data_IF_925233824971
#
_entry.id   IF_925233824971
#
_cell.length_a   1.000
_cell.length_b   1.000
_cell.length_c   1.000
_cell.angle_alpha   90.00
_cell.angle_beta   90.00
_cell.angle_gamma   90.00
#
_symmetry.space_group_name_H-M   'P 1'
#
loop_
_entity.id
_entity.type
_entity.pdbx_description
1 polymer ?
#
# COMPACT_ATOMS: atom_id res chain seq x y z
N UNK A 1 -1.60 10.77 -12.87
CA UNK A 1 -0.88 9.59 -13.74
C UNK A 1 -0.12 10.71 -15.42
N UNK A 2 0.48 9.73 -15.69
CA UNK A 2 1.42 10.71 -16.91
C UNK A 2 1.43 9.60 -18.19
N UNK A 3 0.25 9.95 -18.84
CA UNK A 3 -0.30 8.62 -19.68
C UNK A 3 0.97 8.45 -20.96
N UNK A 4 1.50 9.73 -21.39
CA UNK A 4 2.60 9.16 -22.31
C UNK A 4 4.10 8.26 -21.40
N UNK A 5 3.79 8.61 -20.72
CA UNK A 5 5.16 7.58 -19.64
C UNK A 5 4.68 6.86 -19.44
N UNK A 6 3.24 6.18 -19.60
CA UNK A 6 2.45 5.03 -18.44
C UNK A 6 3.31 4.85 -17.35
N UNK A 7 3.14 6.03 -16.01
CA UNK A 7 3.66 6.32 -15.01
C UNK A 7 2.52 7.03 -14.41
N UNK A 8 2.43 6.09 -13.09
CA UNK A 8 1.59 6.49 -11.89
C UNK A 8 2.41 7.54 -10.54
N UNK A 9 2.01 8.77 -10.08
CA UNK A 9 2.35 9.37 -9.08
C UNK A 9 1.40 8.85 -8.14
N UNK A 10 1.50 8.36 -6.73
CA UNK A 10 0.72 7.55 -6.02
C UNK A 10 0.84 8.42 -4.73
N UNK A 11 2.22 9.08 -4.52
CA UNK A 11 2.50 9.45 -3.23
C UNK A 11 2.10 8.43 -1.90
N UNK A 12 1.45 8.91 -0.79
CA UNK A 12 1.25 8.36 0.51
C UNK A 12 0.13 7.30 0.40
N UNK A 13 -0.82 7.63 -0.93
CA UNK A 13 -1.97 6.34 -1.05
C UNK A 13 -1.25 4.90 -1.72
N UNK A 14 0.01 4.72 -1.98
CA UNK A 14 0.87 3.68 -2.32
C UNK A 14 2.05 4.16 -1.41
N UNK A 15 2.41 4.05 -0.43
CA UNK A 15 3.58 4.57 0.20
C UNK A 15 4.73 3.89 0.09
N UNK A 16 4.64 2.50 0.55
CA UNK A 16 5.82 1.29 -0.07
C UNK A 16 4.46 -0.37 0.48
N UNK A 17 4.86 -1.01 -0.27
CA UNK A 17 4.55 -2.87 0.83
C UNK A 17 4.62 -2.35 2.36
N UNK A 18 3.98 -1.74 2.83
CA UNK A 18 3.38 -1.53 3.72
C UNK A 18 1.68 -1.39 5.07
N UNK A 19 1.66 -1.65 6.00
CA UNK A 19 0.46 -1.07 6.59
C UNK A 19 0.24 0.73 6.71
N UNK A 20 -0.83 0.98 5.88
CA UNK A 20 -0.52 2.32 5.80
C UNK A 20 -0.65 3.10 7.00
N UNK A 21 -0.36 4.53 7.32
CA UNK A 21 -0.50 5.44 8.09
C UNK A 21 -2.21 5.77 7.70
N UNK A 22 -3.17 5.78 8.82
CA UNK A 22 -4.47 6.05 8.80
C UNK A 22 -4.26 7.76 9.82
N UNK A 23 -4.44 8.82 8.86
CA UNK A 23 -4.58 10.05 9.30
C UNK A 23 -5.78 10.73 9.99
N UNK A 24 -6.55 9.79 10.46
CA UNK A 24 -7.57 10.21 11.10
C UNK A 24 -8.48 11.50 11.60
N UNK A 25 -7.19 12.19 12.08
CA UNK A 25 -7.35 14.00 12.72
C UNK A 25 -7.81 14.71 10.99
N UNK A 26 -7.08 14.66 10.06
CA UNK A 26 -7.41 15.35 8.73
C UNK A 26 -8.23 14.51 7.85
N UNK A 27 -9.39 13.52 8.35
CA UNK A 27 -10.34 12.75 7.79
C UNK A 27 -10.71 11.21 6.92
N UNK A 28 -8.59 10.69 7.07
CA UNK A 28 -8.56 9.67 6.65
C UNK A 28 -9.53 8.35 7.04
N UNK A 29 -9.67 7.07 6.91
CA UNK A 29 -10.37 6.58 6.76
C UNK A 29 -10.02 4.82 6.69
N UNK A 30 -9.25 4.15 7.57
CA UNK A 30 -8.98 2.88 7.41
C UNK A 30 -9.94 1.83 6.86
N UNK A 31 -11.36 2.06 7.14
CA UNK A 31 -12.19 1.23 6.20
C UNK A 31 -12.82 1.83 5.08
N UNK A 32 -12.86 2.81 4.44
CA UNK A 32 -12.84 3.24 3.12
C UNK A 32 -11.77 3.32 2.89
N UNK A 33 -10.57 3.21 2.62
CA UNK A 33 -9.17 3.08 2.51
C UNK A 33 -8.86 1.78 1.13
N UNK A 34 -9.38 0.60 1.41
CA UNK A 34 -9.90 0.05 0.51
C UNK A 34 -10.63 -0.01 -1.31
N UNK A 35 -11.98 0.13 -0.64
CA UNK A 35 -12.85 0.66 -1.39
C UNK A 35 -11.95 1.55 -2.50
N UNK A 36 -11.30 2.71 -2.02
CA UNK A 36 -10.52 3.52 -2.73
C UNK A 36 -9.41 3.54 -3.66
N UNK A 37 -8.58 2.22 -3.31
CA UNK A 37 -7.47 1.64 -3.66
C UNK A 37 -8.20 0.66 -4.71
N UNK A 38 -9.34 0.01 -4.61
CA UNK A 38 -10.33 -0.83 -5.73
C UNK A 38 -10.80 0.00 -6.79
N UNK A 39 -11.55 0.92 -6.67
CA UNK A 39 -11.56 2.29 -7.29
C UNK A 39 -10.87 2.63 -8.75
N UNK A 40 -9.22 2.77 -7.66
CA UNK A 40 -8.27 3.27 -8.66
C UNK A 40 -7.61 2.65 -9.15
N UNK A 41 -7.28 0.98 -8.92
CA UNK A 41 -6.93 0.32 -9.78
C UNK A 41 -8.24 -0.09 -10.83
N UNK A 42 -9.03 -0.08 -10.78
CA UNK A 42 -10.30 -0.67 -11.85
C UNK A 42 -10.26 0.85 -12.88
N UNK A 43 -9.77 1.95 -12.22
CA UNK A 43 -10.38 2.94 -13.47
C UNK A 43 -9.17 3.46 -14.19
N UNK A 44 -8.16 3.03 -14.24
CA UNK A 44 -6.60 3.26 -14.71
C UNK A 44 -6.12 2.52 -15.32
N UNK A 45 -5.81 2.56 -16.66
CA UNK A 45 -5.17 1.96 -17.22
C UNK A 45 -3.83 2.43 -17.93
N UNK A 46 -2.79 1.32 -18.66
CA UNK A 46 -2.12 1.77 -19.28
C UNK A 46 -0.97 2.29 -18.38
N UNK A 47 -0.74 1.99 -17.27
CA UNK A 47 0.27 2.46 -16.54
C UNK A 47 1.32 1.27 -16.21
N UNK A 48 2.27 1.22 -16.46
CA UNK A 48 3.64 0.39 -15.84
C UNK A 48 4.46 0.92 -14.67
N UNK A 49 4.53 1.84 -14.37
CA UNK A 49 5.53 2.11 -13.42
C UNK A 49 4.57 2.86 -12.54
N UNK A 50 4.72 3.12 -11.23
CA UNK A 50 4.06 3.67 -10.26
C UNK A 50 5.57 4.50 -9.69
N UNK A 51 5.37 5.85 -9.08
CA UNK A 51 6.08 6.54 -8.31
C UNK A 51 5.33 6.52 -6.75
N UNK A 52 5.72 5.71 -5.72
CA UNK A 52 5.38 5.76 -4.70
C UNK A 52 6.08 7.02 -3.49
N UNK A 53 5.34 7.29 -2.50
CA UNK A 53 6.00 7.78 -1.44
C UNK A 53 7.32 7.57 -0.36
N UNK A 54 6.98 6.40 -0.26
CA UNK A 54 8.61 5.89 0.68
C UNK A 54 8.95 4.87 -0.07
N UNK A 55 8.87 3.68 -0.87
CA UNK A 55 8.97 2.92 -1.34
C UNK A 55 10.09 3.25 -2.33
N UNK A 56 10.91 2.04 -3.28
CA UNK A 56 12.18 1.96 -3.24
C UNK A 56 12.32 3.33 -4.68
N UNK A 57 13.88 4.19 -4.60
CA UNK A 57 13.56 5.30 -5.50
C UNK A 57 14.15 4.66 -6.61
N UNK A 58 13.58 4.84 -7.94
CA UNK A 58 14.24 4.20 -9.00
C UNK A 58 15.17 4.74 -9.40
N UNK A 59 16.42 3.86 -9.41
CA UNK A 59 17.89 4.10 -9.53
C UNK A 59 17.95 3.91 -11.03
N UNK A 60 18.69 4.50 -11.65
CA UNK A 60 19.38 4.67 -12.82
C UNK A 60 20.83 3.94 -12.37
N UNK A 61 21.15 3.02 -12.76
CA UNK A 61 22.47 2.31 -13.02
C UNK A 61 23.37 3.09 -13.54
N UNK A 62 23.68 4.48 -12.68
CA UNK A 62 24.85 5.43 -13.07
C UNK A 62 25.71 5.87 -12.21
N UNK A 63 25.99 4.88 -11.31
CA UNK A 63 26.58 4.74 -9.26
C UNK A 63 27.31 3.79 -9.45
N UNK A 64 28.67 3.30 -10.87
CA UNK A 64 30.12 2.58 -10.75
C UNK A 64 30.56 2.90 -11.68
N UNK A 65 30.94 4.20 -12.36
CA UNK A 65 32.03 4.20 -13.61
C UNK A 65 31.95 4.02 -14.59
N UNK A 66 30.83 3.01 -15.06
CA UNK A 66 30.26 3.45 -16.58
C UNK A 66 29.43 4.47 -17.07
N UNK A 67 29.91 5.00 -18.15
CA UNK A 67 28.95 6.51 -18.75
C UNK A 67 28.99 5.57 -19.88
N UNK A 68 27.84 4.82 -19.67
CA UNK A 68 27.01 3.86 -21.34
C UNK A 68 26.29 4.81 -21.81
N UNK A 69 26.31 5.40 -23.01
CA UNK A 69 25.06 6.50 -23.41
C UNK A 69 24.02 5.22 -24.26
N UNK A 70 23.29 5.11 -23.57
CA UNK A 70 22.30 4.09 -24.79
C UNK A 70 20.77 4.24 -24.29
N UNK A 71 19.90 4.20 -24.80
CA UNK A 71 18.14 4.88 -25.22
C UNK A 71 17.80 3.80 -23.79
N UNK A 72 18.26 2.99 -23.61
CA UNK A 72 17.30 1.64 -23.19
C UNK A 72 17.55 0.90 -22.29
N UNK A 73 18.36 1.39 -21.32
CA UNK A 73 18.60 0.63 -20.24
C UNK A 73 17.23 0.58 -19.02
N UNK A 74 17.42 -0.67 -18.48
CA UNK A 74 15.99 -0.71 -17.62
C UNK A 74 16.39 -0.17 -16.55
N UNK A 75 15.26 0.49 -16.24
CA UNK A 75 15.17 1.13 -14.28
C UNK A 75 14.96 0.20 -13.94
N UNK A 76 15.64 -0.12 -12.52
CA UNK A 76 15.32 -1.20 -11.42
C UNK A 76 15.07 -0.14 -10.29
N UNK A 77 14.05 -0.65 -9.65
CA UNK A 77 13.60 -0.28 -8.07
C UNK A 77 12.07 0.73 -8.84
N UNK A 78 11.79 0.25 -9.95
CA UNK A 78 9.95 0.93 -9.80
C UNK A 78 8.98 0.12 -8.87
N UNK A 79 8.18 0.55 -8.79
CA UNK A 79 6.65 -0.33 -8.42
C UNK A 79 6.17 -0.47 -9.67
N UNK A 80 5.58 -1.20 -10.19
CA UNK A 80 4.60 -1.36 -10.94
C UNK A 80 3.12 -1.52 -10.29
N UNK A 81 1.77 -1.27 -11.72
CA UNK A 81 0.66 -1.19 -11.35
C UNK A 81 -0.22 -2.74 -10.63
N UNK A 82 0.99 -3.75 -11.03
CA UNK A 82 0.63 -5.08 -10.14
C UNK A 82 0.69 -4.81 -8.76
N UNK A 83 1.98 -4.04 -8.26
CA UNK A 83 2.49 -3.88 -7.22
C UNK A 83 1.10 -3.14 -6.22
N UNK A 84 0.43 -2.65 -7.21
CA UNK A 84 -1.14 -1.66 -6.77
C UNK A 84 -1.97 -2.36 -6.11
N UNK A 85 -2.48 -3.39 -7.75
CA UNK A 85 -3.03 -4.27 -7.18
C UNK A 85 -2.98 -4.95 -5.79
N UNK A 86 -1.85 -5.91 -5.78
CA UNK A 86 -1.71 -6.55 -4.71
C UNK A 86 -1.81 -5.31 -3.57
N UNK A 87 -1.07 -4.27 -3.09
CA UNK A 87 -1.27 -3.33 -1.95
C UNK A 87 -3.29 -3.09 -1.75
N UNK A 88 -3.52 -3.34 -2.84
CA UNK A 88 -5.56 -2.71 -2.57
C UNK A 88 -6.20 -4.58 -1.71
N UNK A 89 -5.65 -5.62 -2.26
CA UNK A 89 -5.63 -6.54 -2.15
C UNK A 89 -5.26 -6.95 -0.32
N UNK A 90 -4.00 -6.55 -0.23
CA UNK A 90 -3.34 -6.81 1.29
C UNK A 90 -4.35 -5.78 2.14
N UNK A 91 -4.68 -4.46 2.04
CA UNK A 91 -5.66 -3.57 2.62
C UNK A 91 -7.36 -3.98 2.91
N UNK A 92 -7.74 -4.69 2.03
CA UNK A 92 -8.41 -5.25 1.82
C UNK A 92 -9.01 -6.35 3.19
N UNK A 93 -7.51 -7.36 2.97
CA UNK A 93 -7.53 -8.93 3.58
C UNK A 93 -7.17 -8.07 4.99
N UNK A 94 -6.70 -7.20 5.14
CA UNK A 94 -6.06 -6.22 6.42
C UNK A 94 -7.67 -5.90 7.08
N UNK A 95 -7.76 -5.21 6.46
CA UNK A 95 -9.62 -4.69 7.02
C UNK A 95 -10.35 -5.84 7.15
N UNK A 96 -10.71 -6.95 6.18
CA UNK A 96 -11.40 -7.98 7.10
C UNK A 96 -11.16 -8.49 7.79
N UNK A 97 -9.83 -8.80 8.20
CA UNK A 97 -9.23 -9.61 9.92
C UNK A 97 -9.68 -8.42 10.72
N UNK A 98 -9.46 -7.57 10.14
CA UNK A 98 -9.57 -6.56 11.72
C UNK A 98 -10.74 -6.54 11.91
N UNK A 99 -12.11 -6.26 11.30
CA UNK A 99 -13.30 -6.43 11.23
C UNK A 99 -13.47 -7.43 12.11
N UNK A 100 -13.23 -9.05 11.50
CA UNK A 100 -14.07 -9.82 12.27
C UNK A 100 -13.19 -10.22 13.91
N UNK A 101 -12.00 -9.92 13.94
CA UNK A 101 -11.92 -9.46 14.94
C UNK A 101 -12.62 -8.94 16.04
N UNK A 102 -12.98 -6.92 15.93
CA UNK A 102 -13.81 -6.22 16.57
C UNK A 102 -15.14 -6.61 16.47
N UNK A 103 -15.95 -7.66 15.25
CA UNK A 103 -17.60 -8.48 15.57
C UNK A 103 -17.37 -9.82 16.37
N UNK A 104 -15.95 -10.22 16.96
CA UNK A 104 -15.68 -11.03 17.71
C UNK A 104 -15.51 -10.54 18.81
N UNK A 105 -15.73 -9.29 19.37
CA UNK A 105 -15.31 -8.61 20.62
C UNK A 105 -13.47 -8.64 20.98
N UNK A 106 -13.06 -9.14 20.28
CA UNK A 106 -11.11 -9.30 20.66
C UNK A 106 -10.98 -7.62 20.77
N UNK A 107 -10.28 -7.88 21.91
CA UNK A 107 -9.37 -6.70 21.94
C UNK A 107 -8.14 -6.81 20.86
N UNK A 108 -7.85 -4.77 20.73
CA UNK A 108 -6.64 -4.47 19.65
C UNK A 108 -5.55 -5.63 19.65
N UNK A 109 -5.06 -5.82 20.72
CA UNK A 109 -3.50 -6.35 20.81
C UNK A 109 -3.90 -7.97 20.41
N UNK A 110 -5.12 -8.14 20.18
CA UNK A 110 -5.51 -9.86 20.06
C UNK A 110 -6.01 -9.88 18.70
N UNK A 111 -6.77 -8.66 17.90
CA UNK A 111 -6.42 -8.31 16.40
C UNK A 111 -5.16 -8.66 16.35
N UNK A 112 -4.10 -7.61 16.24
CA UNK A 112 -3.14 -7.83 16.05
C UNK A 112 -2.18 -8.73 15.39
N UNK A 113 -2.02 -9.44 16.61
CA UNK A 113 -1.52 -10.73 16.89
C UNK A 113 -2.35 -12.24 16.26
N UNK A 114 -3.26 -11.57 15.87
CA UNK A 114 -4.18 -12.62 14.74
C UNK A 114 -4.70 -12.25 13.35
N UNK A 115 -3.65 -10.74 12.86
CA UNK A 115 -3.18 -10.72 11.67
C UNK A 115 -2.16 -11.88 11.35
N UNK A 116 -2.97 -13.00 10.25
CA UNK A 116 -2.55 -14.10 9.58
C UNK A 116 -2.29 -12.96 8.21
N UNK A 117 -1.29 -12.46 7.82
CA UNK A 117 -1.42 -12.05 6.34
C UNK A 117 0.05 -12.03 5.86
N UNK A 118 0.85 -13.41 6.36
CA UNK A 118 2.25 -13.55 6.17
C UNK A 118 2.06 -14.84 4.85
N UNK A 119 1.45 -15.29 4.77
CA UNK A 119 1.44 -16.78 3.14
C UNK A 119 1.56 -15.66 1.84
N UNK A 120 0.47 -14.50 1.87
CA UNK A 120 0.62 -13.61 0.92
C UNK A 120 1.59 -12.46 0.84
N UNK A 121 1.63 -12.02 2.00
CA UNK A 121 1.98 -10.41 2.55
C UNK A 121 3.53 -10.41 3.18
N UNK A 122 4.12 -11.45 3.59
CA UNK A 122 5.56 -12.03 3.97
C UNK A 122 6.82 -10.97 4.03
N UNK A 123 6.48 -10.07 2.34
CA UNK A 123 7.36 -8.73 2.76
C UNK A 123 6.75 -7.34 2.72
N UNK A 124 5.73 -7.52 3.45
CA UNK A 124 4.81 -5.99 3.97
C UNK A 124 6.10 -5.90 5.10
N UNK A 125 5.83 -4.91 5.22
CA UNK A 125 6.36 -3.63 6.47
C UNK A 125 5.02 -3.57 7.59
N UNK A 126 5.17 -4.27 8.80
CA UNK A 126 4.07 -4.22 10.05
C UNK A 126 3.85 -3.30 10.56
N UNK A 127 4.89 -2.24 10.73
CA UNK A 127 5.31 -1.94 11.88
C UNK A 127 4.36 -0.82 12.02
N UNK A 128 3.45 -0.25 11.12
CA UNK A 128 2.28 0.52 11.69
C UNK A 128 0.99 0.09 11.59
N UNK A 129 0.91 -1.22 11.97
CA UNK A 129 -0.07 -2.30 11.61
C UNK A 129 -0.89 -2.07 13.17
N UNK A 130 -0.54 -1.97 14.23
CA UNK A 130 -1.04 -1.95 15.35
C UNK A 130 -1.66 -0.46 15.23
N UNK A 131 -1.17 0.60 15.38
CA UNK A 131 -1.91 2.14 14.90
C UNK A 131 -3.24 1.67 14.11
N UNK A 132 -2.88 0.90 12.76
CA UNK A 132 -4.01 1.22 11.85
C UNK A 132 -5.03 0.33 12.71
N UNK A 133 -4.74 -0.74 13.16
CA UNK A 133 -6.39 -1.27 13.92
C UNK A 133 -6.55 -0.97 14.42
N UNK A 134 -5.98 0.31 15.69
CA UNK A 134 -6.43 1.12 16.95
C UNK A 134 -7.79 1.83 15.59
N UNK A 135 -7.30 2.40 14.87
CA UNK A 135 -7.92 3.67 14.13
C UNK A 135 -8.72 2.96 13.46
N UNK A 136 -9.01 1.68 12.99
CA UNK A 136 -10.42 1.19 12.45
C UNK A 136 -11.04 1.05 13.48
N UNK A 137 -10.80 0.17 14.65
CA UNK A 137 -11.53 -0.45 15.75
C UNK A 137 -12.27 1.30 15.92
N UNK A 138 -11.53 2.35 16.72
CA UNK A 138 -12.29 3.69 16.50
C UNK A 138 -12.94 4.27 15.89
N UNK A 139 -12.98 3.70 14.39
CA UNK A 139 -13.97 3.79 13.41
C UNK A 139 -14.97 3.15 13.21
N UNK A 140 -14.98 2.05 14.03
CA UNK A 140 -16.08 1.27 14.13
C UNK A 140 -16.89 1.27 15.20
N UNK A 141 -16.27 1.40 15.71
CA UNK A 141 -16.96 1.72 17.31
C UNK A 141 -17.91 3.24 17.53
N UNK A 142 -17.70 3.97 16.28
CA UNK A 142 -18.13 5.29 16.16
C UNK A 142 -19.20 5.56 15.14
N UNK A 143 -19.44 4.43 14.48
CA UNK A 143 -20.21 4.08 13.80
C UNK A 143 -21.83 3.78 14.35
#
# INVERSE_FOLDING_TARGET
>A
MFPQKRTAYLGDLFPDKAAPEIDTANGGSGVAFPETLAKAVAAIDGVDRVITGHGPIPTTYAGRGRRDRGERRAWTGWMTWGDLAEYADFNRDFLASVRASYEAGRSVDRAVSSLDLSERYADYDMERARANVEAIYNELAGR
#
